data_IF_002210730548
#
_entry.id   IF_002210730548
#
_cell.length_a   1.000
_cell.length_b   1.000
_cell.length_c   1.000
_cell.angle_alpha   90.00
_cell.angle_beta   90.00
_cell.angle_gamma   90.00
#
_symmetry.space_group_name_H-M   'P 1'
#
loop_
_entity.id
_entity.type
_entity.pdbx_description
1 polymer ?
#
# COMPACT_ATOMS: atom_id res chain seq x y z
N UNK A 1 12.12 -8.45 18.89
CA UNK A 1 11.25 -8.14 17.90
C UNK A 1 9.81 -9.28 18.44
N UNK A 2 8.76 -8.66 18.49
CA UNK A 2 7.46 -9.92 18.47
C UNK A 2 7.94 -11.26 17.78
N UNK A 3 7.86 -12.30 18.47
CA UNK A 3 8.43 -13.03 16.89
C UNK A 3 7.18 -13.48 15.73
N UNK A 4 5.74 -12.83 16.22
CA UNK A 4 4.84 -13.26 15.23
C UNK A 4 4.21 -11.78 14.38
N UNK A 5 4.76 -10.34 14.55
CA UNK A 5 5.22 -9.30 13.97
C UNK A 5 4.01 -8.39 14.53
N UNK A 6 3.08 -7.51 14.22
CA UNK A 6 2.55 -6.64 14.51
C UNK A 6 0.96 -6.85 13.97
N UNK A 7 -0.05 -6.88 14.68
CA UNK A 7 -1.70 -6.98 14.20
C UNK A 7 -1.73 -5.70 13.43
N UNK A 8 -2.71 -5.11 12.92
CA UNK A 8 -2.88 -4.51 11.78
C UNK A 8 -3.22 -2.90 12.52
N UNK A 9 -4.09 -3.08 13.58
CA UNK A 9 -3.77 -1.46 14.21
C UNK A 9 -2.85 -0.96 15.22
N UNK A 10 -1.46 -2.13 15.19
CA UNK A 10 -0.33 -1.96 15.92
C UNK A 10 0.39 -1.06 14.83
N UNK A 11 -0.07 -2.03 14.03
CA UNK A 11 1.35 -1.53 12.21
C UNK A 11 0.87 -0.38 11.93
N UNK A 12 -0.68 -0.03 11.97
CA UNK A 12 -0.64 1.49 11.61
C UNK A 12 -0.56 2.53 12.42
N UNK A 13 -0.60 2.59 13.94
CA UNK A 13 0.02 3.44 14.64
C UNK A 13 1.18 3.01 14.23
N UNK A 14 2.05 2.17 14.04
CA UNK A 14 3.81 2.39 14.19
C UNK A 14 4.14 3.13 12.79
N UNK A 15 3.30 2.75 11.70
CA UNK A 15 3.61 3.55 10.57
C UNK A 15 3.08 5.09 10.77
N UNK A 16 2.04 5.63 11.22
CA UNK A 16 1.41 6.50 11.44
C UNK A 16 0.48 6.62 10.10
N UNK A 17 -0.13 5.76 9.57
CA UNK A 17 -1.05 5.76 9.05
C UNK A 17 -2.87 5.03 9.02
N UNK A 18 -3.71 5.25 8.46
CA UNK A 18 -4.98 5.21 8.84
C UNK A 18 -5.41 3.05 8.97
N UNK A 19 -5.75 2.63 9.64
CA UNK A 19 -5.84 0.79 9.62
C UNK A 19 -6.58 0.68 8.36
N UNK A 20 -7.37 1.72 7.72
CA UNK A 20 -8.23 1.17 6.82
C UNK A 20 -7.46 1.86 5.72
N UNK A 21 -6.40 2.85 5.67
CA UNK A 21 -5.20 3.07 4.71
C UNK A 21 -4.46 1.71 4.44
N UNK A 22 -3.89 1.09 5.39
CA UNK A 22 -3.19 0.13 5.60
C UNK A 22 -3.89 -1.23 4.80
N UNK A 23 -4.80 -1.57 5.62
CA UNK A 23 -5.61 -2.55 4.76
C UNK A 23 -5.73 -2.32 3.16
N UNK A 24 -6.13 -1.34 2.60
CA UNK A 24 -5.93 -0.99 1.51
C UNK A 24 -4.98 -1.23 0.94
N UNK A 25 -4.15 -1.17 1.47
CA UNK A 25 -2.39 -1.66 0.60
C UNK A 25 -2.56 -2.92 0.45
N UNK A 26 -2.98 -3.41 1.71
CA UNK A 26 -2.91 -5.05 1.74
C UNK A 26 -3.97 -5.44 0.51
N UNK A 27 -5.56 -5.36 0.63
CA UNK A 27 -5.96 -5.43 -0.34
C UNK A 27 -5.35 -5.19 -1.94
N UNK A 28 -4.83 -4.55 -2.36
CA UNK A 28 -4.46 -4.38 -3.62
C UNK A 28 -3.28 -4.70 -3.72
N UNK A 29 -2.34 -5.60 -2.98
CA UNK A 29 -1.52 -6.39 -2.94
C UNK A 29 0.01 -5.73 -3.01
N UNK A 30 -0.11 -4.04 -2.55
CA UNK A 30 0.72 -3.32 -2.02
C UNK A 30 1.77 -4.04 -1.14
N UNK A 31 1.18 -4.44 -0.36
CA UNK A 31 1.79 -4.83 1.08
C UNK A 31 1.78 -6.47 1.43
N UNK A 32 2.01 -7.29 1.47
CA UNK A 32 1.87 -8.89 1.35
C UNK A 32 2.22 -9.79 3.62
N UNK A 33 1.69 -8.87 4.51
CA UNK A 33 1.47 -9.67 5.68
C UNK A 33 1.63 -11.17 6.15
N UNK A 34 2.48 -12.04 6.66
CA UNK A 34 1.91 -12.82 7.14
C UNK A 34 0.25 -13.18 7.12
N UNK A 35 -0.33 -14.15 7.38
CA UNK A 35 -1.84 -14.38 7.70
C UNK A 35 -1.84 -15.43 8.45
N UNK A 36 -2.02 -15.76 9.21
CA UNK A 36 -2.33 -16.46 10.55
C UNK A 36 -3.71 -16.21 11.25
N UNK A 37 -4.52 -17.65 11.11
CA UNK A 37 -5.96 -17.63 11.29
C UNK A 37 -6.71 -16.42 11.06
N UNK A 38 -7.02 -16.24 9.94
CA UNK A 38 -7.26 -15.26 9.51
C UNK A 38 -6.97 -13.54 9.75
N UNK A 39 -6.09 -13.48 10.30
CA UNK A 39 -5.55 -12.08 11.35
C UNK A 39 -4.06 -12.01 10.10
N UNK A 40 -4.04 -10.71 9.75
CA UNK A 40 -2.63 -10.16 9.35
C UNK A 40 -1.76 -9.70 10.51
N UNK A 41 -0.17 -10.24 10.34
CA UNK A 41 0.75 -10.07 10.80
C UNK A 41 1.70 -9.18 10.02
N UNK A 42 2.29 -7.97 10.75
CA UNK A 42 3.54 -7.13 9.86
C UNK A 42 4.72 -6.93 10.31
N UNK A 43 5.75 -8.24 10.02
CA UNK A 43 6.58 -8.26 10.27
C UNK A 43 7.47 -6.85 10.06
N UNK A 44 9.05 -7.04 10.49
CA UNK A 44 9.68 -5.49 10.00
C UNK A 44 9.78 -5.27 8.30
N UNK A 45 9.47 -6.00 7.74
CA UNK A 45 9.98 -6.35 6.26
C UNK A 45 8.57 -5.70 5.73
N UNK A 46 7.52 -5.95 6.10
CA UNK A 46 5.93 -5.54 5.43
C UNK A 46 5.63 -4.08 6.43
N UNK A 47 6.50 -4.20 7.66
CA UNK A 47 6.37 -2.50 7.99
C UNK A 47 7.09 -1.74 7.24
N UNK A 48 8.37 -2.08 6.57
CA UNK A 48 8.89 -0.92 5.46
C UNK A 48 8.35 -1.06 4.34
N UNK A 49 7.77 -1.83 3.69
CA UNK A 49 7.08 -1.97 2.08
C UNK A 49 6.45 -0.93 2.51
N UNK A 50 5.43 -0.85 3.49
CA UNK A 50 4.14 -0.13 3.95
C UNK A 50 4.54 1.61 4.36
N UNK A 51 5.67 2.01 5.22
CA UNK A 51 5.99 2.76 5.01
C UNK A 51 6.34 3.91 3.44
N UNK A 52 7.43 2.68 3.30
CA UNK A 52 7.89 3.55 1.61
C UNK A 52 6.50 3.27 0.76
N UNK A 53 5.36 2.43 0.64
CA UNK A 53 4.73 3.03 -0.41
C UNK A 53 3.63 4.21 0.28
N UNK A 54 3.46 4.26 1.57
CA UNK A 54 2.66 5.70 2.11
C UNK A 54 3.20 6.50 1.81
N UNK A 55 4.82 6.73 1.97
CA UNK A 55 5.81 7.55 1.40
C UNK A 55 5.44 8.57 0.19
N UNK A 56 5.62 7.48 -0.71
CA UNK A 56 5.42 7.31 -2.39
C UNK A 56 4.06 8.00 -2.54
N UNK A 57 3.33 7.63 -2.10
CA UNK A 57 1.67 7.97 -1.92
C UNK A 57 1.53 9.32 -1.90
N UNK A 58 1.76 9.88 -0.35
CA UNK A 58 1.72 10.98 0.01
C UNK A 58 2.56 11.99 -1.19
N UNK A 59 3.76 11.79 -1.01
CA UNK A 59 4.91 12.46 -1.60
C UNK A 59 4.14 12.88 -3.02
N UNK A 60 3.51 11.69 -4.14
CA UNK A 60 3.38 11.93 -5.26
C UNK A 60 1.90 12.00 -6.00
N UNK A 61 1.23 11.32 -4.81
CA UNK A 61 -0.26 11.43 -5.36
C UNK A 61 -0.74 10.28 -5.89
N UNK A 62 0.64 8.90 -5.73
CA UNK A 62 0.57 7.95 -6.80
C UNK A 62 -0.56 6.99 -6.54
N UNK A 63 -0.98 6.45 -8.10
CA UNK A 63 -2.47 5.41 -7.84
C UNK A 63 -1.81 4.04 -6.96
N UNK A 64 -2.64 3.29 -6.25
CA UNK A 64 -2.42 2.67 -5.41
C UNK A 64 -1.86 1.45 -6.76
N UNK A 65 -2.20 1.49 -8.32
CA UNK A 65 -1.93 -0.04 -8.95
C UNK A 65 -0.33 0.61 -9.31
N UNK A 66 0.13 1.84 -9.60
CA UNK A 66 1.53 2.20 -9.29
C UNK A 66 2.36 1.38 -8.52
N UNK A 67 1.78 2.03 -7.11
CA UNK A 67 2.34 1.49 -5.94
C UNK A 67 2.64 0.19 -5.84
N UNK A 68 1.92 -0.69 -6.07
CA UNK A 68 1.76 -2.49 -5.94
C UNK A 68 3.17 -2.88 -7.01
N UNK A 69 3.49 -1.71 -8.40
CA UNK A 69 4.92 -2.20 -9.20
C UNK A 69 5.76 -1.65 -8.86
N UNK A 70 5.55 -0.34 -7.99
CA UNK A 70 7.04 -0.05 -7.36
C UNK A 70 7.46 -0.90 -6.45
N UNK A 71 6.38 -1.32 -5.02
CA UNK A 71 6.73 -2.20 -4.58
C UNK A 71 7.21 -3.79 -4.82
N UNK A 72 6.94 -4.42 -5.54
CA UNK A 72 7.26 -5.49 -6.10
C UNK A 72 8.40 -5.37 -6.97
N UNK A 73 9.02 -4.29 -7.88
CA UNK A 73 10.48 -3.82 -7.94
C UNK A 73 11.11 -3.56 -6.76
N UNK A 74 10.61 -3.38 -5.72
CA UNK A 74 11.77 -2.46 -4.24
C UNK A 74 11.21 -3.78 -3.47
N UNK A 75 10.46 -4.84 -3.43
CA UNK A 75 10.67 -5.98 -2.63
C UNK A 75 11.79 -7.30 -3.89
N UNK A 76 12.11 -6.70 -4.92
CA UNK A 76 13.03 -8.09 -5.67
C UNK A 76 14.23 -7.92 -5.08
N UNK A 77 14.86 -6.48 -5.05
CA UNK A 77 15.93 -6.03 -3.89
C UNK A 77 15.96 -6.00 -3.10
N UNK A 78 15.02 -5.97 -2.26
CA UNK A 78 14.93 -5.84 -0.98
C UNK A 78 16.14 -6.48 -0.12
N UNK A 79 16.52 -7.67 -0.41
CA UNK A 79 17.76 -8.49 0.46
C UNK A 79 19.30 -7.60 0.43
N UNK A 80 19.44 -6.95 -0.76
CA UNK A 80 20.46 -5.96 -1.30
C UNK A 80 20.21 -5.12 -0.01
N UNK A 81 19.12 -4.29 -0.28
CA UNK A 81 18.89 -2.95 0.50
C UNK A 81 19.32 -3.55 1.97
N UNK A 82 18.89 -4.32 2.42
CA UNK A 82 19.22 -4.84 3.97
C UNK A 82 20.31 -5.22 4.73
N UNK A 83 21.66 -5.83 3.94
CA UNK A 83 22.72 -5.72 3.32
C UNK A 83 23.13 -4.02 3.58
N UNK A 84 23.10 -3.02 2.12
CA UNK A 84 23.83 -1.98 2.72
C UNK A 84 23.34 -0.95 3.50
N UNK A 85 21.82 -0.96 4.20
CA UNK A 85 21.30 0.06 4.98
C UNK A 85 21.50 1.44 4.18
N UNK A 86 21.26 1.70 2.49
CA UNK A 86 21.08 3.06 1.71
C UNK A 86 20.43 3.79 2.54
N UNK A 87 21.11 4.96 2.19
CA UNK A 87 20.46 6.33 2.85
C UNK A 87 19.39 6.68 1.77
N UNK A 88 19.54 6.21 0.79
CA UNK A 88 18.04 6.92 -0.40
C UNK A 88 18.38 5.52 -1.16
N UNK A 89 17.07 5.07 -1.80
CA UNK A 89 16.68 4.33 -2.56
C UNK A 89 15.93 4.83 -3.92
N UNK A 90 16.08 5.04 -5.11
CA UNK A 90 15.76 5.45 -6.41
C UNK A 90 15.03 4.47 -7.42
N UNK A 91 13.89 5.14 -7.21
CA UNK A 91 12.93 4.34 -8.50
C UNK A 91 12.93 4.92 -9.62
N UNK A 92 13.88 4.36 -10.69
CA UNK A 92 13.84 4.70 -12.05
C UNK A 92 12.49 4.60 -13.14
N UNK A 93 12.06 4.66 -13.07
CA UNK A 93 10.37 5.02 -13.97
C UNK A 93 10.79 5.40 -15.04
N UNK A 94 10.53 4.35 -15.96
CA UNK A 94 10.44 4.66 -17.72
C UNK A 94 8.96 4.86 -18.35
N UNK A 95 9.03 5.60 -18.96
CA UNK A 95 7.25 5.42 -19.69
C UNK A 95 7.31 4.89 -20.88
N UNK A 96 8.42 5.21 -21.69
CA UNK A 96 8.66 4.60 -22.86
C UNK A 96 9.94 4.41 -23.50
N UNK A 97 10.83 3.71 -24.18
CA UNK A 97 12.16 2.98 -24.51
C UNK A 97 13.08 4.10 -24.66
N UNK A 98 12.40 5.22 -25.18
CA UNK A 98 13.38 6.15 -25.45
C UNK A 98 12.97 7.74 -24.83
N UNK A 99 12.74 7.61 -23.59
CA UNK A 99 12.40 8.63 -22.80
C UNK A 99 13.39 8.51 -21.31
N UNK A 100 13.97 9.61 -20.84
CA UNK A 100 15.01 9.50 -19.84
C UNK A 100 13.96 9.20 -18.75
N UNK A 101 14.50 8.27 -17.58
CA UNK A 101 13.81 7.94 -16.48
C UNK A 101 13.91 8.27 -15.68
N UNK A 102 12.38 9.10 -15.18
CA UNK A 102 12.42 9.76 -13.79
C UNK A 102 12.93 8.98 -12.55
N UNK A 103 13.28 9.74 -11.83
CA UNK A 103 14.25 9.44 -10.79
C UNK A 103 13.33 9.67 -9.34
N UNK A 104 13.02 8.70 -8.73
CA UNK A 104 12.38 8.92 -7.06
C UNK A 104 12.99 8.89 -6.29
N UNK A 105 13.41 9.66 -5.46
CA UNK A 105 14.23 9.44 -4.16
C UNK A 105 13.39 9.32 -3.36
N UNK A 106 13.68 7.97 -2.49
CA UNK A 106 13.14 7.97 -0.98
C UNK A 106 13.95 7.03 0.04
N UNK A 107 13.61 8.04 1.13
CA UNK A 107 14.77 8.19 2.47
C UNK A 107 15.09 7.29 3.41
N UNK A 108 15.19 5.79 2.63
CA UNK A 108 15.32 4.59 3.50
C UNK A 108 15.92 4.73 4.51
N UNK A 109 16.80 5.09 5.09
CA UNK A 109 17.11 5.31 6.36
C UNK A 109 16.54 6.01 7.30
N UNK A 110 15.98 6.87 6.85
CA UNK A 110 15.56 7.71 7.71
C UNK A 110 13.66 6.98 7.84
N UNK A 111 13.38 6.37 7.33
CA UNK A 111 11.95 5.93 7.09
C UNK A 111 11.89 4.61 8.06
N UNK A 112 13.49 3.82 8.19
CA UNK A 112 13.44 2.71 8.78
C UNK A 112 13.91 3.02 10.49
N UNK A 113 14.53 4.04 10.74
CA UNK A 113 14.79 4.66 12.21
C UNK A 113 13.91 4.93 12.82
N UNK A 114 12.50 5.87 11.95
CA UNK A 114 11.28 6.48 12.22
C UNK A 114 10.03 5.05 12.68
N UNK A 115 10.35 3.57 11.87
CA UNK A 115 9.80 2.44 12.20
C UNK A 115 10.54 2.04 13.51
N UNK A 116 11.78 2.20 13.70
CA UNK A 116 12.79 1.38 15.11
C UNK A 116 11.70 1.94 16.70
N UNK A 117 12.25 3.52 16.23
CA UNK A 117 11.97 3.95 16.77
C UNK A 117 10.43 4.01 17.70
N UNK A 118 9.06 4.00 16.71
CA UNK A 118 8.18 3.50 17.30
C UNK A 118 7.81 2.33 17.77
N UNK A 119 8.65 1.30 16.59
CA UNK A 119 8.09 0.04 17.38
C UNK A 119 8.52 -0.47 18.75
N UNK A 120 9.39 0.41 19.56
CA UNK A 120 9.42 0.14 20.87
C UNK A 120 8.63 0.70 22.00
N UNK A 121 7.89 0.98 21.20
CA UNK A 121 6.70 1.63 21.77
C UNK A 121 4.87 0.85 21.19
N UNK A 122 5.10 -0.14 20.19
CA UNK A 122 3.80 -0.34 19.59
C UNK A 122 3.52 -1.74 20.84
N UNK A 123 4.05 -2.05 21.96
CA UNK A 123 3.28 -2.78 22.85
C UNK A 123 1.93 -2.07 23.43
N UNK A 124 2.06 -0.54 23.32
CA UNK A 124 1.41 0.52 24.14
C UNK A 124 0.03 0.63 23.60
N UNK A 125 -0.13 -0.11 22.18
CA UNK A 125 -1.21 -0.08 21.43
C UNK A 125 -1.77 -0.99 21.59
N UNK A 126 -2.50 -1.12 22.47
CA UNK A 126 -3.95 -2.28 22.77
C UNK A 126 -4.92 -2.67 21.81
N UNK A 127 -4.96 -3.59 21.25
CA UNK A 127 -6.18 -4.15 20.61
C UNK A 127 -7.30 -4.23 21.17
N UNK A 128 -7.83 -2.82 20.19
CA UNK A 128 -9.40 -2.51 21.30
C UNK A 128 -10.53 -3.54 20.64
N UNK A 129 -11.18 -4.13 21.46
CA UNK A 129 -11.99 -4.94 21.08
C UNK A 129 -12.90 -4.61 19.52
N UNK A 130 -12.97 -5.40 18.76
CA UNK A 130 -13.95 -4.67 17.67
C UNK A 130 -15.19 -4.30 18.00
N UNK A 131 -15.56 -3.01 17.57
CA UNK A 131 -16.90 -2.35 18.19
C UNK A 131 -17.88 -2.88 17.31
N UNK A 132 -18.78 -3.58 18.00
CA UNK A 132 -20.16 -4.13 17.94
C UNK A 132 -20.77 -3.04 16.81
N UNK A 133 -20.97 -4.10 15.25
CA UNK A 133 -21.29 -3.49 14.34
C UNK A 133 -23.11 -2.86 14.50
N UNK A 134 -23.28 -1.98 14.57
CA UNK A 134 -24.77 -1.20 14.17
C UNK A 134 -25.48 -2.12 13.69
N UNK A 135 -26.65 -2.36 14.56
CA UNK A 135 -27.85 -2.89 14.20
C UNK A 135 -28.44 -2.27 12.77
N UNK A 136 -28.64 -2.89 11.71
CA UNK A 136 -29.55 -2.35 10.49
C UNK A 136 -28.15 -1.74 9.77
N UNK A 137 -26.78 -1.51 9.82
CA UNK A 137 -26.43 -1.57 8.90
C UNK A 137 -26.36 -1.38 7.47
N UNK A 138 -26.76 -3.00 7.33
CA UNK A 138 -26.68 -3.71 5.86
C UNK A 138 -28.15 -3.01 4.97
N UNK A 139 -28.90 -2.72 6.31
CA UNK A 139 -30.32 -2.27 5.55
C UNK A 139 -30.44 -1.18 4.83
N UNK A 140 -29.70 -0.08 5.63
CA UNK A 140 -28.84 1.18 5.66
C UNK A 140 -27.65 1.67 4.28
N UNK A 141 -26.28 0.17 3.97
CA UNK A 141 -25.88 -0.08 2.94
C UNK A 141 -26.69 -0.06 1.64
N UNK A 142 -27.77 -0.68 1.70
CA UNK A 142 -28.62 -1.71 0.41
C UNK A 142 -29.51 -0.65 0.15
N UNK A 143 -29.79 0.43 0.53
CA UNK A 143 -30.64 1.73 0.59
C UNK A 143 -29.75 2.74 -0.32
N UNK A 144 -28.39 2.96 0.68
CA UNK A 144 -27.78 4.14 -0.44
C UNK A 144 -27.35 3.32 -1.54
N UNK A 145 -26.82 1.92 -1.70
CA UNK A 145 -26.66 1.20 -2.80
C UNK A 145 -27.83 1.62 -4.32
N UNK A 146 -29.11 1.29 -3.62
CA UNK A 146 -29.95 1.59 -4.44
C UNK A 146 -30.41 3.05 -4.70
N UNK A 147 -29.92 3.64 -3.58
CA UNK A 147 -30.15 5.39 -4.47
C UNK A 147 -29.15 5.45 -5.26
N UNK A 148 -27.82 5.30 -5.11
CA UNK A 148 -26.81 5.68 -5.94
C UNK A 148 -27.13 5.21 -7.10
N UNK A 149 -28.25 3.80 -7.26
CA UNK A 149 -28.19 3.13 -8.83
C UNK A 149 -28.68 3.57 -9.56
N UNK A 150 -29.97 4.60 -9.07
CA UNK A 150 -31.01 5.66 -9.63
C UNK A 150 -29.97 6.91 -10.29
N UNK A 151 -29.54 7.16 -9.79
CA UNK A 151 -28.57 8.23 -10.18
C UNK A 151 -27.58 7.77 -11.15
N UNK A 152 -27.09 6.61 -11.34
CA UNK A 152 -26.33 6.22 -12.58
C UNK A 152 -27.21 6.53 -14.08
N UNK A 153 -28.00 6.42 -14.01
CA UNK A 153 -29.21 6.25 -15.55
C UNK A 153 -28.35 5.03 -16.26
N UNK A 154 -29.29 4.95 -17.24
CA UNK A 154 -28.96 3.52 -18.18
C UNK A 154 -27.87 3.18 -19.14
N UNK A 155 -26.69 3.36 -18.34
CA UNK A 155 -25.82 2.92 -18.91
C UNK A 155 -25.25 1.46 -18.90
N UNK A 156 -24.91 0.77 -19.41
CA UNK A 156 -25.33 -0.59 -20.18
C UNK A 156 -23.78 -1.18 -19.58
N UNK A 157 -24.07 -2.19 -18.77
CA UNK A 157 -22.96 -3.14 -18.79
C UNK A 157 -21.60 -3.34 -19.38
N UNK A 158 -21.85 -3.17 -20.92
CA UNK A 158 -21.28 -3.55 -21.96
C UNK A 158 -20.54 -2.08 -22.15
N UNK A 159 -21.23 -1.19 -21.97
CA UNK A 159 -20.62 -0.11 -22.05
C UNK A 159 -19.67 0.56 -21.41
N UNK A 160 -19.84 -0.36 -20.35
CA UNK A 160 -18.43 0.19 -19.02
C UNK A 160 -17.63 -0.72 -19.30
N UNK A 161 -18.11 -1.96 -19.56
CA UNK A 161 -16.71 -3.08 -19.83
C UNK A 161 -15.74 -3.00 -20.67
N UNK A 162 -16.76 -2.43 -22.12
CA UNK A 162 -16.17 -1.52 -23.19
C UNK A 162 -14.75 -0.71 -22.80
N UNK A 163 -15.56 0.51 -22.05
CA UNK A 163 -14.60 1.83 -21.82
C UNK A 163 -13.18 1.11 -21.22
N UNK A 164 -13.49 0.25 -19.98
CA UNK A 164 -13.06 -0.36 -18.90
C UNK A 164 -11.80 -1.08 -19.73
N UNK A 165 -11.96 -1.76 -20.65
CA UNK A 165 -11.03 -2.42 -21.58
C UNK A 165 -10.30 -1.72 -22.37
N UNK A 166 -10.41 -0.37 -22.92
CA UNK A 166 -10.17 0.14 -23.96
C UNK A 166 -8.74 1.17 -23.44
N UNK A 167 -9.25 1.75 -21.72
CA UNK A 167 -8.51 2.27 -20.88
C UNK A 167 -7.23 1.36 -20.40
N UNK A 168 -7.73 0.03 -20.10
CA UNK A 168 -6.87 -0.78 -19.69
C UNK A 168 -5.59 -1.17 -20.91
N UNK A 169 -5.82 -1.57 -22.12
CA UNK A 169 -5.57 -1.70 -23.54
C UNK A 169 -4.00 -0.28 -23.61
N UNK A 170 -4.87 1.10 -23.73
CA UNK A 170 -4.12 2.07 -24.02
C UNK A 170 -2.67 2.21 -22.82
N UNK A 171 -2.98 1.58 -21.86
CA UNK A 171 -1.58 2.02 -20.64
C UNK A 171 -0.53 1.11 -20.97
N UNK A 172 0.33 1.02 -21.62
CA UNK A 172 1.64 0.78 -21.34
C UNK A 172 1.99 0.46 -20.17
N UNK A 173 2.53 -0.42 -18.87
CA UNK A 173 3.15 -0.82 -18.12
C UNK A 173 4.52 -0.18 -17.78
N UNK A 174 4.83 0.76 -17.40
CA UNK A 174 6.11 1.37 -16.87
C UNK A 174 7.52 0.65 -16.76
N UNK A 175 8.08 0.71 -17.48
CA UNK A 175 9.52 -0.35 -16.56
C UNK A 175 9.99 0.52 -15.30
N UNK A 176 9.87 -0.24 -14.41
CA UNK A 176 10.41 0.52 -12.95
C UNK A 176 11.36 -0.44 -12.67
N UNK A 177 12.90 0.07 -12.12
CA UNK A 177 13.64 -0.06 -11.65
C UNK A 177 14.55 0.35 -9.96
N UNK A 178 15.11 -0.11 -9.35
CA UNK A 178 15.48 0.23 -8.23
C UNK A 178 16.97 0.32 -7.84
N UNK A 179 17.73 1.20 -7.84
CA UNK A 179 18.92 1.67 -7.24
C UNK A 179 18.96 1.89 -5.60
N UNK A 180 19.88 1.56 -5.23
CA UNK A 180 21.01 1.92 -4.02
C UNK A 180 21.57 3.32 -3.97
N UNK A 181 21.12 4.40 -2.83
CA UNK A 181 22.67 5.34 -3.25
C UNK A 181 22.80 5.95 -1.61
N UNK A 182 24.01 5.82 -1.24
CA UNK A 182 24.93 5.55 -0.23
C UNK A 182 24.93 6.62 0.77
#
# INVERSE_FOLDING_TARGET
>A
MPRQGLKLKQASAVLQIEPKELQNLVQFGVVKPRRLEGTYFFDANALMVAKVASYLKESLGTRTSVLSKLMEAFSASEEEFKSENPKYIIFNCRLAAEEEPIKLGVPFRALGDQIEERMSRADLYKDLPRGKKRRGWKKEFLESLTEAAKDIGEVSEEEILRTVRSYRKERRAPEITVAAES
#
